data_IF_767331125808
#
_entry.id   IF_767331125808
#
_cell.length_a   1.000
_cell.length_b   1.000
_cell.length_c   1.000
_cell.angle_alpha   90.00
_cell.angle_beta   90.00
_cell.angle_gamma   90.00
#
_symmetry.space_group_name_H-M   'P 1'
#
loop_
_entity.id
_entity.type
_entity.pdbx_description
1 polymer ?
#
# COMPACT_ATOMS: atom_id res chain seq x y z
N UNK A 1 -0.72 18.76 -44.42
CA UNK A 1 -1.13 17.40 -43.70
C UNK A 1 -0.60 16.25 -42.61
N UNK A 2 0.96 16.02 -43.05
CA UNK A 2 1.80 15.65 -42.34
C UNK A 2 2.35 16.17 -40.93
N UNK A 3 2.45 17.26 -40.87
CA UNK A 3 2.54 18.05 -39.43
C UNK A 3 1.16 17.92 -37.64
N UNK A 4 0.62 17.32 -38.42
CA UNK A 4 -0.79 17.67 -37.29
C UNK A 4 -0.73 16.10 -36.90
N UNK A 5 -0.63 15.19 -37.74
CA UNK A 5 -0.32 13.60 -37.24
C UNK A 5 0.64 13.58 -36.40
N UNK A 6 1.97 14.00 -37.06
CA UNK A 6 2.91 14.65 -35.92
C UNK A 6 2.83 14.97 -34.74
N UNK A 7 2.21 15.85 -34.59
CA UNK A 7 1.96 16.45 -33.71
C UNK A 7 0.71 15.52 -32.69
N UNK A 8 0.40 14.67 -33.16
CA UNK A 8 -0.92 14.08 -32.19
C UNK A 8 0.00 13.13 -32.07
N UNK A 9 0.73 12.26 -32.98
CA UNK A 9 1.54 10.81 -31.91
C UNK A 9 2.64 11.64 -31.23
N UNK A 10 3.06 13.07 -31.45
CA UNK A 10 4.17 13.53 -30.25
C UNK A 10 3.49 14.11 -29.37
N UNK A 11 2.10 14.23 -28.84
CA UNK A 11 1.29 14.49 -27.84
C UNK A 11 0.77 13.45 -27.59
N UNK A 12 0.40 12.57 -28.09
CA UNK A 12 0.00 11.13 -27.66
C UNK A 12 1.06 10.12 -26.78
N UNK A 13 2.76 10.53 -27.51
CA UNK A 13 3.35 10.07 -27.05
C UNK A 13 3.90 10.73 -25.67
N UNK A 14 3.60 11.66 -25.55
CA UNK A 14 4.16 13.03 -24.61
C UNK A 14 2.54 12.50 -23.43
N UNK A 15 1.58 12.42 -23.41
CA UNK A 15 0.28 11.64 -22.89
C UNK A 15 1.35 10.30 -22.22
N UNK A 16 1.41 9.15 -23.19
CA UNK A 16 1.82 8.09 -22.49
C UNK A 16 3.21 8.10 -21.37
N UNK A 17 3.78 9.10 -21.99
CA UNK A 17 5.26 9.52 -20.92
C UNK A 17 4.64 10.01 -19.79
N UNK A 18 3.49 10.97 -20.10
CA UNK A 18 2.86 11.86 -18.56
C UNK A 18 1.94 10.97 -17.45
N UNK A 19 1.59 10.44 -18.78
CA UNK A 19 0.55 8.94 -18.36
C UNK A 19 1.54 7.58 -17.36
N UNK A 20 2.53 7.70 -17.57
CA UNK A 20 3.29 6.89 -16.49
C UNK A 20 2.64 7.02 -15.09
N UNK A 21 1.36 6.62 -14.80
CA UNK A 21 0.90 6.59 -13.32
C UNK A 21 2.29 6.01 -12.48
N UNK A 22 2.03 6.52 -11.46
CA UNK A 22 2.66 6.09 -10.70
C UNK A 22 2.33 4.91 -10.31
N UNK A 23 2.83 3.66 -10.91
CA UNK A 23 2.30 2.29 -10.62
C UNK A 23 2.91 1.36 -9.51
N UNK A 24 1.62 2.52 -8.67
CA UNK A 24 2.04 1.63 -7.43
C UNK A 24 1.57 0.38 -7.38
N UNK A 25 0.75 -0.07 -8.64
CA UNK A 25 0.05 -1.46 -8.64
C UNK A 25 1.19 -2.55 -9.32
N UNK A 26 2.18 -3.26 -9.17
CA UNK A 26 2.50 -4.52 -9.90
C UNK A 26 2.34 -5.55 -10.63
N UNK A 27 1.41 -6.05 -9.97
CA UNK A 27 0.31 -7.01 -10.28
C UNK A 27 -1.03 -7.03 -10.17
N UNK A 28 -2.09 -7.31 -11.49
CA UNK A 28 -2.94 -7.61 -11.11
C UNK A 28 -3.72 -9.07 -10.83
N UNK A 29 -4.37 -9.99 -10.18
CA UNK A 29 -4.63 -11.44 -10.39
C UNK A 29 -5.94 -11.49 -10.56
N UNK A 30 -6.27 -12.63 -11.21
CA UNK A 30 -7.94 -12.82 -11.11
C UNK A 30 -8.12 -14.63 -10.68
N UNK A 31 -8.51 -14.37 -9.67
CA UNK A 31 -8.90 -16.00 -8.94
C UNK A 31 -10.30 -15.71 -8.79
N UNK A 32 -10.89 -16.84 -8.66
CA UNK A 32 -12.56 -17.33 -8.75
C UNK A 32 -13.02 -15.62 -8.72
N UNK A 33 -13.07 -15.68 -9.82
CA UNK A 33 -13.79 -13.87 -10.15
C UNK A 33 -13.33 -12.99 -9.08
N UNK A 34 -12.41 -13.14 -8.07
CA UNK A 34 -11.94 -11.83 -7.60
C UNK A 34 -10.83 -11.60 -8.46
N UNK A 35 -11.11 -10.25 -8.04
CA UNK A 35 -9.97 -9.68 -8.84
C UNK A 35 -9.07 -8.79 -7.42
N UNK A 36 -7.63 -9.38 -7.78
CA UNK A 36 -6.74 -9.43 -6.37
C UNK A 36 -5.21 -8.03 -6.93
N UNK A 37 -5.49 -6.49 -6.25
CA UNK A 37 -4.38 -5.82 -6.52
C UNK A 37 -3.29 -6.21 -6.01
N UNK A 38 -1.51 -6.17 -6.29
CA UNK A 38 -0.89 -5.94 -5.20
C UNK A 38 -0.15 -4.41 -5.65
N UNK A 39 0.11 -3.91 -4.65
CA UNK A 39 1.40 -2.61 -4.55
C UNK A 39 2.47 -3.18 -5.12
N UNK A 40 3.88 -2.17 -5.57
CA UNK A 40 5.22 -2.50 -5.47
C UNK A 40 5.58 -2.72 -3.72
N UNK A 41 6.68 -2.90 -3.63
CA UNK A 41 6.71 -2.14 -1.55
C UNK A 41 7.49 -0.87 -1.52
N UNK A 42 6.55 -0.22 -0.21
CA UNK A 42 6.77 0.60 -0.21
C UNK A 42 7.31 0.75 1.60
N UNK A 43 7.81 1.77 1.42
CA UNK A 43 8.50 1.95 3.24
C UNK A 43 7.45 1.98 4.26
N UNK A 44 6.77 2.70 4.29
CA UNK A 44 5.44 3.37 4.77
C UNK A 44 4.11 4.12 4.51
N UNK A 45 3.02 4.34 5.27
CA UNK A 45 2.34 5.06 5.44
C UNK A 45 2.74 6.68 5.84
N UNK A 46 2.05 7.31 4.67
CA UNK A 46 2.36 8.84 5.16
C UNK A 46 1.29 9.57 5.41
N UNK A 47 0.07 9.58 4.17
CA UNK A 47 -1.24 10.26 4.56
C UNK A 47 -2.46 9.36 4.54
N UNK A 48 -3.47 9.90 4.97
CA UNK A 48 -4.73 9.44 4.55
C UNK A 48 -5.72 9.78 4.35
N UNK A 49 -6.98 10.60 3.61
CA UNK A 49 -8.31 11.11 3.90
C UNK A 49 -9.35 10.79 2.82
N UNK A 50 -10.18 11.03 2.76
CA UNK A 50 -11.57 10.92 2.26
C UNK A 50 -11.47 12.47 1.50
N UNK A 51 -11.56 11.82 0.06
CA UNK A 51 -11.57 13.43 -0.91
C UNK A 51 -12.88 14.26 -0.07
N UNK A 52 -12.42 15.41 0.10
CA UNK A 52 -13.51 16.62 0.47
C UNK A 52 -14.41 16.69 -0.71
N UNK A 53 -14.34 16.44 -1.76
CA UNK A 53 -15.13 16.88 -2.64
C UNK A 53 -15.83 15.73 -3.60
N UNK A 54 -15.11 14.57 -3.69
CA UNK A 54 -15.66 12.88 -3.86
C UNK A 54 -15.46 12.20 -2.54
N UNK A 55 -16.93 12.53 -1.81
CA UNK A 55 -16.87 11.57 -0.91
C UNK A 55 -16.72 9.42 -1.48
N UNK A 56 -16.53 9.54 -2.42
CA UNK A 56 -16.87 8.16 -2.78
C UNK A 56 -15.02 7.64 -3.37
N UNK A 57 -14.17 8.99 -2.61
CA UNK A 57 -12.72 7.84 -2.72
C UNK A 57 -11.95 8.48 -1.38
N UNK A 58 -11.74 7.31 -1.09
CA UNK A 58 -10.61 7.67 0.11
C UNK A 58 -9.16 7.11 -0.58
N UNK A 59 -8.23 8.59 -0.43
CA UNK A 59 -6.93 8.46 -0.58
C UNK A 59 -6.06 7.93 0.64
N UNK A 60 -5.00 7.09 -0.09
CA UNK A 60 -4.07 6.59 0.68
C UNK A 60 -2.56 7.15 0.27
N UNK A 61 -1.75 7.44 0.86
CA UNK A 61 -0.31 7.88 0.65
C UNK A 61 0.78 7.44 1.29
N UNK A 62 1.82 6.88 0.72
CA UNK A 62 2.96 6.13 1.00
C UNK A 62 3.86 6.53 0.82
N UNK A 63 5.37 6.63 1.16
CA UNK A 63 6.12 6.72 1.44
C UNK A 63 7.33 5.81 0.14
N UNK A 64 7.96 6.07 -0.81
CA UNK A 64 8.30 4.95 -1.58
C UNK A 64 9.64 4.61 -0.81
N UNK A 65 9.91 3.49 -0.94
CA UNK A 65 10.84 2.31 -0.81
C UNK A 65 12.44 3.39 -0.75
N UNK A 66 12.64 3.59 -2.18
CA UNK A 66 13.89 3.83 -1.85
C UNK A 66 14.24 5.50 -2.29
N UNK A 67 13.15 6.16 -2.51
CA UNK A 67 13.21 7.85 -2.56
C UNK A 67 12.26 8.02 -1.21
N UNK A 68 12.26 8.34 -0.02
CA UNK A 68 11.07 8.88 0.73
C UNK A 68 10.84 10.14 1.00
N UNK A 69 11.24 10.99 0.18
CA UNK A 69 10.91 12.37 -0.59
C UNK A 69 9.74 12.27 -1.40
N UNK A 70 9.72 11.19 -2.07
CA UNK A 70 8.17 10.52 -3.46
C UNK A 70 7.73 9.73 -2.66
N UNK A 71 5.97 10.20 -3.08
CA UNK A 71 5.05 9.69 -2.71
C UNK A 71 4.26 8.87 -3.69
N UNK A 72 3.48 8.03 -3.31
CA UNK A 72 2.66 7.07 -4.42
C UNK A 72 1.57 6.65 -3.51
N UNK A 73 0.81 7.02 -4.25
CA UNK A 73 -0.98 6.78 -4.01
C UNK A 73 -1.48 6.28 -4.39
N UNK A 74 -3.04 5.72 -3.69
CA UNK A 74 -3.93 4.47 -3.89
C UNK A 74 -5.15 5.41 -3.77
N UNK A 75 -6.47 4.76 -4.65
CA UNK A 75 -8.02 5.28 -4.16
C UNK A 75 -8.71 3.61 -3.22
N UNK A 76 -8.63 3.81 -2.65
CA UNK A 76 -10.18 3.00 -1.74
C UNK A 76 -11.43 3.62 -2.45
N UNK A 77 -12.55 3.28 -3.37
CA UNK A 77 -13.56 3.20 -3.16
C UNK A 77 -15.12 3.42 -2.68
N UNK A 78 -15.49 3.91 -2.94
CA UNK A 78 -17.45 3.52 -2.05
C UNK A 78 -17.44 2.45 -2.79
N UNK A 79 -18.00 0.85 -2.32
CA UNK A 79 -18.58 0.00 -2.62
C UNK A 79 -19.98 0.02 -3.71
N UNK A 80 -19.66 -0.57 -4.82
CA UNK A 80 -21.19 -0.59 -6.10
C UNK A 80 -21.62 -1.84 -5.87
N UNK A 81 -22.74 -2.10 -6.43
CA UNK A 81 -23.40 -3.42 -5.85
C UNK A 81 -22.87 -4.88 -5.91
N UNK A 82 -23.68 -5.62 -5.06
CA UNK A 82 -23.12 -6.74 -4.86
C UNK A 82 -21.46 -7.15 -4.57
N UNK A 83 -21.05 -6.53 -4.15
CA UNK A 83 -19.86 -6.23 -3.67
C UNK A 83 -20.08 -5.88 -1.94
N UNK A 84 -19.14 -5.93 -0.63
CA UNK A 84 -18.83 -5.90 0.20
C UNK A 84 -17.52 -6.15 0.46
N UNK A 85 -17.08 -4.38 1.69
CA UNK A 85 -16.30 -4.30 2.41
C UNK A 85 -16.30 -6.02 3.43
N UNK A 86 -15.18 -6.13 3.40
CA UNK A 86 -15.01 -7.47 4.70
C UNK A 86 -14.23 -6.82 5.33
N UNK A 87 -12.94 -6.58 5.32
CA UNK A 87 -12.18 -5.80 6.67
C UNK A 87 -10.93 -5.94 6.10
N UNK A 88 -9.99 -5.22 6.94
CA UNK A 88 -8.74 -4.98 7.08
C UNK A 88 -7.94 -6.45 7.52
N UNK A 89 -7.22 -6.62 7.00
CA UNK A 89 -6.11 -7.91 7.41
C UNK A 89 -4.62 -7.67 7.42
N UNK A 90 -3.44 -8.09 8.42
CA UNK A 90 -2.29 -7.79 8.07
C UNK A 90 -1.74 -9.55 8.06
N UNK A 91 -0.64 -9.12 7.34
CA UNK A 91 0.26 -10.67 7.00
C UNK A 91 1.82 -10.26 6.38
N UNK A 92 2.23 -11.52 6.50
CA UNK A 92 3.06 -11.67 5.31
C UNK A 92 2.95 -12.86 4.23
N UNK A 93 3.91 -12.69 2.87
CA UNK A 93 3.92 -13.26 1.59
C UNK A 93 5.41 -13.53 1.53
N UNK A 94 6.00 -14.35 0.62
CA UNK A 94 7.33 -14.34 -0.37
C UNK A 94 6.82 -12.86 -1.56
N UNK A 95 7.75 -12.17 -1.78
CA UNK A 95 7.80 -11.36 -2.63
C UNK A 95 7.35 -11.62 -4.01
N UNK A 96 6.88 -10.83 -4.46
CA UNK A 96 5.95 -10.96 -6.43
C UNK A 96 7.17 -10.50 -6.98
N UNK A 97 7.89 -10.03 -6.85
CA UNK A 97 9.18 -9.29 -7.58
C UNK A 97 10.41 -9.34 -6.82
N UNK A 98 12.21 -10.19 -6.77
CA UNK A 98 12.66 -9.85 -6.09
C UNK A 98 13.45 -8.45 -6.06
N UNK A 99 12.88 -8.00 -4.66
CA UNK A 99 13.29 -6.81 -4.66
C UNK A 99 14.72 -6.75 -3.85
N UNK A 100 15.95 -6.19 -4.36
CA UNK A 100 17.67 -6.02 -4.14
C UNK A 100 17.30 -4.21 -3.18
N UNK A 101 17.99 -4.07 -1.97
CA UNK A 101 18.52 -3.12 -1.17
C UNK A 101 19.81 -3.31 -1.34
N UNK A 102 20.33 -1.98 -2.08
CA UNK A 102 21.78 -1.87 -1.69
C UNK A 102 22.02 -0.82 -1.15
N UNK A 103 23.02 -0.72 -0.37
CA UNK A 103 23.80 -0.20 0.60
C UNK A 103 25.11 0.25 0.99
N UNK A 104 25.51 0.93 1.43
CA UNK A 104 27.34 0.95 1.50
C UNK A 104 27.50 1.06 3.20
N UNK A 105 28.64 0.06 3.31
CA UNK A 105 29.15 -0.37 4.75
C UNK A 105 30.37 0.48 4.70
N UNK A 106 31.22 1.41 5.11
CA UNK A 106 33.00 1.41 4.99
C UNK A 106 32.99 1.98 3.05
N UNK A 107 32.46 2.13 2.23
CA UNK A 107 32.77 2.14 0.84
C UNK A 107 32.65 1.29 0.23
N UNK A 108 32.44 -0.32 0.77
CA UNK A 108 32.26 -1.57 0.49
C UNK A 108 30.13 -1.62 -0.24
N UNK A 109 30.18 -1.95 -1.32
CA UNK A 109 28.58 -1.61 -2.13
C UNK A 109 28.38 -3.41 -1.22
N UNK A 110 27.03 -3.51 -0.30
CA UNK A 110 26.36 -4.40 0.14
C UNK A 110 24.82 -4.45 -0.59
N UNK A 111 24.37 -5.75 -0.73
CA UNK A 111 23.14 -6.14 -0.85
C UNK A 111 22.19 -7.14 -0.39
N UNK A 112 21.26 -6.90 0.06
CA UNK A 112 20.40 -8.04 0.47
C UNK A 112 18.87 -8.37 -0.23
N UNK A 113 18.24 -9.11 -0.37
CA UNK A 113 16.73 -9.46 -0.73
C UNK A 113 16.16 -9.34 0.12
N UNK A 114 14.49 -9.38 -0.12
CA UNK A 114 13.77 -10.05 1.03
C UNK A 114 12.94 -11.10 1.15
N UNK A 115 13.21 -12.24 1.87
CA UNK A 115 12.44 -13.45 1.92
C UNK A 115 10.92 -13.54 2.63
N UNK A 116 10.45 -12.11 2.71
CA UNK A 116 9.11 -12.04 3.21
C UNK A 116 9.10 -10.68 2.90
N UNK A 117 8.02 -10.69 2.70
CA UNK A 117 7.12 -9.10 2.65
C UNK A 117 6.00 -8.99 3.64
N UNK A 118 6.34 -7.79 4.32
CA UNK A 118 4.81 -7.59 4.99
C UNK A 118 3.32 -6.60 4.22
N UNK A 119 2.06 -6.93 4.61
CA UNK A 119 1.01 -6.08 3.98
C UNK A 119 0.46 -5.73 4.85
N UNK A 120 -0.90 -4.65 4.70
CA UNK A 120 -1.98 -4.18 4.60
C UNK A 120 -3.11 -5.08 3.64
N UNK A 121 -4.08 -5.79 3.99
CA UNK A 121 -4.79 -6.49 2.80
C UNK A 121 -6.41 -5.38 3.16
N UNK A 122 -7.12 -4.64 2.01
CA UNK A 122 -8.14 -4.12 2.52
C UNK A 122 -8.95 -5.27 1.22
N UNK A 123 -9.62 -6.25 2.16
CA UNK A 123 -10.43 -7.16 1.56
C UNK A 123 -11.71 -6.77 1.17
N UNK A 124 -12.15 -7.38 -0.14
CA UNK A 124 -13.99 -7.24 -0.52
C UNK A 124 -14.24 -9.08 -0.81
N UNK A 125 -15.57 -8.55 -1.01
CA UNK A 125 -16.53 -9.66 -1.63
C UNK A 125 -15.74 -10.82 -2.89
N UNK A 126 -15.00 -9.36 -3.92
CA UNK A 126 -14.90 -9.49 -5.10
C UNK A 126 -13.72 -9.21 -5.41
N UNK A 127 -12.87 -8.77 -4.40
CA UNK A 127 -11.74 -8.53 -4.76
C UNK A 127 -10.71 -8.13 -3.41
N UNK A 128 -9.28 -7.49 -3.63
CA UNK A 128 -8.44 -7.53 -2.40
C UNK A 128 -7.58 -6.76 -3.06
N UNK A 129 -6.95 -5.65 -2.14
CA UNK A 129 -6.30 -4.86 -2.51
C UNK A 129 -4.64 -4.78 -1.32
N UNK A 130 -3.76 -5.83 -1.70
CA UNK A 130 -2.37 -5.62 -0.83
C UNK A 130 -1.55 -4.69 -0.95
N UNK A 131 -1.45 -4.07 -0.02
CA UNK A 131 -0.67 -2.92 -0.16
C UNK A 131 0.97 -3.59 0.95
N UNK A 132 2.08 -3.32 0.39
CA UNK A 132 3.25 -3.93 0.99
C UNK A 132 3.96 -2.84 1.30
N UNK A 133 4.28 -3.12 2.84
CA UNK A 133 5.28 -2.21 3.71
C UNK A 133 6.42 -2.66 4.25
N UNK A 134 7.48 -1.78 3.74
CA UNK A 134 8.40 -2.58 4.72
C UNK A 134 8.64 -1.97 6.30
N UNK A 135 7.81 -1.13 6.72
CA UNK A 135 7.94 -0.43 8.15
C UNK A 135 6.87 -2.23 9.08
N UNK A 136 5.96 -2.63 8.57
CA UNK A 136 5.18 -3.40 9.02
C UNK A 136 6.31 -5.03 9.35
N UNK A 137 7.44 -5.05 8.82
CA UNK A 137 8.52 -5.86 9.20
C UNK A 137 8.99 -5.73 10.30
N UNK A 138 9.55 -4.18 10.76
CA UNK A 138 9.64 -3.97 11.48
C UNK A 138 8.97 -3.59 13.28
N UNK A 139 7.75 -3.90 13.36
CA UNK A 139 6.47 -4.01 14.07
C UNK A 139 6.74 -5.12 14.89
N UNK A 140 7.31 -6.02 14.13
CA UNK A 140 7.08 -7.74 14.81
C UNK A 140 8.72 -8.14 15.09
N UNK A 141 8.97 -7.16 15.76
CA UNK A 141 10.92 -7.08 16.36
C UNK A 141 10.46 -6.50 17.91
N UNK A 142 10.63 -7.34 18.75
CA UNK A 142 10.40 -6.88 20.19
C UNK A 142 11.57 -5.74 20.65
N UNK A 143 12.74 -6.12 19.73
CA UNK A 143 13.39 -4.92 19.96
C UNK A 143 13.05 -3.72 19.37
N UNK A 144 12.33 -3.22 18.94
CA UNK A 144 12.11 -2.18 18.18
C UNK A 144 10.36 -1.57 18.50
N UNK A 145 9.97 -2.26 19.10
CA UNK A 145 8.27 -1.66 19.36
C UNK A 145 8.42 -0.96 19.94
N UNK A 146 9.13 -1.00 20.98
CA UNK A 146 9.28 0.47 22.10
C UNK A 146 9.84 1.64 22.01
N UNK A 147 10.32 1.54 20.24
CA UNK A 147 10.57 3.11 19.74
C UNK A 147 9.84 4.33 19.41
N UNK A 148 9.67 5.09 19.85
CA UNK A 148 8.76 6.24 19.64
C UNK A 148 8.27 6.41 17.82
N UNK A 149 9.53 5.86 16.81
CA UNK A 149 8.95 6.21 15.56
C UNK A 149 7.73 4.99 15.55
N UNK A 150 7.65 3.95 15.79
CA UNK A 150 6.75 2.91 15.87
C UNK A 150 5.39 3.02 16.45
N UNK A 151 5.78 3.42 17.90
CA UNK A 151 4.33 3.84 18.18
C UNK A 151 3.73 5.43 17.49
N UNK A 152 4.11 6.10 16.45
CA UNK A 152 3.67 6.67 15.84
C UNK A 152 3.22 5.96 14.91
N UNK A 153 4.21 4.52 14.12
CA UNK A 153 3.45 4.01 13.42
C UNK A 153 2.38 3.53 13.74
N UNK A 154 2.01 3.19 14.51
CA UNK A 154 1.16 2.04 14.99
C UNK A 154 -0.48 3.10 15.20
N UNK A 155 -0.36 4.10 15.93
CA UNK A 155 -1.08 5.10 15.79
C UNK A 155 -1.63 5.25 14.81
N UNK A 156 -1.20 5.96 13.51
CA UNK A 156 -1.41 5.86 12.49
C UNK A 156 -1.88 5.02 11.75
N UNK A 157 -1.82 3.24 11.93
CA UNK A 157 -2.21 2.66 11.02
C UNK A 157 -3.54 2.02 12.05
N UNK A 158 -3.65 2.84 13.27
CA UNK A 158 -5.36 2.37 14.06
C UNK A 158 -6.00 3.52 13.73
N UNK A 159 -5.40 4.92 13.39
CA UNK A 159 -6.08 5.77 12.43
C UNK A 159 -6.85 5.43 11.32
N UNK A 160 -5.81 4.99 10.59
CA UNK A 160 -6.21 4.28 9.23
C UNK A 160 -7.81 3.29 9.38
N UNK A 161 -7.34 2.43 10.09
CA UNK A 161 -8.12 1.53 10.21
C UNK A 161 -9.89 1.95 10.63
N UNK A 162 -9.62 2.51 11.57
CA UNK A 162 -10.92 3.38 12.18
C UNK A 162 -11.47 4.69 11.05
N UNK A 163 -10.59 4.97 10.40
CA UNK A 163 -11.30 5.62 8.73
C UNK A 163 -11.85 5.08 7.66
N UNK A 164 -11.12 3.92 7.45
CA UNK A 164 -11.44 3.33 6.41
C UNK A 164 -12.77 2.30 6.94
N UNK A 165 -13.10 1.79 8.30
CA UNK A 165 -14.37 1.09 8.18
C UNK A 165 -15.07 2.36 9.09
N UNK A 166 -15.03 3.33 9.17
CA UNK A 166 -15.87 4.49 8.92
C UNK A 166 -16.43 5.31 7.46
N UNK A 167 -15.20 5.17 6.19
CA UNK A 167 -15.84 5.40 5.18
C UNK A 167 -16.70 4.04 4.72
N UNK A 168 -16.68 2.52 5.01
CA UNK A 168 -17.30 1.79 4.48
C UNK A 168 -19.39 1.73 5.88
N UNK A 169 -18.80 2.31 6.59
CA UNK A 169 -20.23 2.37 7.42
C UNK A 169 -20.00 1.19 7.87
N UNK A 170 -19.00 0.53 8.40
CA UNK A 170 -18.44 -0.42 9.75
C UNK A 170 -18.35 0.26 10.75
N UNK A 171 -18.02 -0.52 11.80
CA UNK A 171 -17.64 -1.04 13.36
C UNK A 171 -16.16 -1.94 13.25
N UNK A 172 -15.44 -1.14 13.44
CA UNK A 172 -14.04 -1.33 13.65
C UNK A 172 -13.56 -2.72 15.27
N UNK A 173 -13.44 -3.92 14.92
CA UNK A 173 -13.37 -4.25 16.25
C UNK A 173 -12.28 -3.84 17.04
N UNK A 174 -13.04 -4.10 18.87
CA UNK A 174 -12.29 -3.66 19.57
C UNK A 174 -10.91 -3.83 19.70
N UNK A 175 -10.04 -3.47 20.33
CA UNK A 175 -8.46 -3.35 20.26
C UNK A 175 -7.56 -3.29 19.10
N UNK A 176 -8.76 -3.11 17.80
CA UNK A 176 -7.66 -3.05 16.03
C UNK A 176 -7.06 -4.10 16.01
N UNK A 177 -6.90 -4.03 14.80
CA UNK A 177 -6.50 -5.19 13.95
C UNK A 177 -4.93 -5.09 13.99
N UNK A 178 -4.17 -3.88 13.78
CA UNK A 178 -2.95 -4.03 14.10
C UNK A 178 -2.23 -4.39 15.34
N UNK A 179 -2.91 -3.95 16.39
CA UNK A 179 -2.82 -4.04 17.56
C UNK A 179 -2.69 -5.33 17.84
N UNK A 180 -4.01 -6.44 17.53
CA UNK A 180 -4.18 -7.82 17.46
C UNK A 180 -2.88 -8.58 16.50
N UNK A 181 -2.78 -8.61 15.52
CA UNK A 181 -1.86 -9.09 14.71
C UNK A 181 -0.72 -8.75 15.25
N UNK A 182 0.34 -7.86 15.77
CA UNK A 182 1.42 -7.64 16.38
C UNK A 182 1.29 -8.47 17.68
N UNK A 183 0.45 -8.43 18.90
CA UNK A 183 -0.04 -9.52 19.43
C UNK A 183 0.29 -10.95 19.52
N UNK A 184 -0.45 -10.95 18.60
CA UNK A 184 -0.52 -12.55 17.71
C UNK A 184 0.97 -12.99 17.24
N UNK A 185 1.51 -11.88 16.70
CA UNK A 185 2.78 -12.33 15.80
C UNK A 185 4.03 -12.21 16.69
N UNK A 186 4.06 -11.69 18.31
CA UNK A 186 5.07 -11.62 18.75
C UNK A 186 4.79 -12.58 20.26
N UNK A 187 4.21 -13.33 20.03
CA UNK A 187 3.69 -14.58 20.87
C UNK A 187 4.87 -15.43 20.37
#
# INVERSE_FOLDING_TARGET
MKSVLEKLKSKKKEIIKKSREPEIFIKKEILNERTIYHTKMLMDLYKFEINKYKKNKFLILFRELFNQGKLEGLNLFSIKENDKFIGIFYGYRKPIKNIIIKYKINGTLKSYTFSKVYYIEFKFKKGSVFCYLRSLARLIKKEKINKKYFQTFIDMLNRLEKKVYEFYCKELPDGGIVNKWIEKTLK
#
